data_IF_773294108114
#
_entry.id   IF_773294108114
#
_cell.length_a   1.000
_cell.length_b   1.000
_cell.length_c   1.000
_cell.angle_alpha   90.00
_cell.angle_beta   90.00
_cell.angle_gamma   90.00
#
_symmetry.space_group_name_H-M   'P 1'
#
loop_
_entity.id
_entity.type
_entity.pdbx_description
1 polymer ?
#
# COMPACT_ATOMS: atom_id res chain seq x y z
N UNK A 1 30.75 -42.39 -0.85
CA UNK A 1 29.48 -41.05 -1.62
C UNK A 1 28.26 -42.09 -1.82
N UNK A 2 27.90 -41.21 -0.52
CA UNK A 2 26.11 -41.45 -0.65
C UNK A 2 25.55 -40.48 -1.58
N UNK A 3 24.78 -41.11 -2.88
CA UNK A 3 23.87 -40.53 -3.97
C UNK A 3 22.57 -40.29 -3.46
N UNK A 4 21.46 -39.16 -4.08
CA UNK A 4 20.54 -38.88 -3.89
C UNK A 4 19.46 -40.10 -4.03
N UNK A 5 19.56 -41.44 -4.19
CA UNK A 5 19.01 -42.45 -4.84
C UNK A 5 18.95 -43.41 -3.05
N UNK A 6 20.02 -43.11 -2.55
CA UNK A 6 20.20 -43.94 -1.54
C UNK A 6 19.63 -43.26 -0.49
N UNK A 7 19.58 -42.04 -0.35
CA UNK A 7 18.78 -41.11 0.97
C UNK A 7 17.55 -41.23 1.10
N UNK A 8 16.64 -41.21 0.33
CA UNK A 8 14.70 -41.31 0.57
C UNK A 8 14.49 -39.81 0.28
N UNK A 9 13.30 -39.58 0.71
CA UNK A 9 13.02 -38.64 0.48
C UNK A 9 12.95 -37.98 2.83
N UNK A 10 14.12 -37.47 3.00
CA UNK A 10 14.45 -36.57 4.40
C UNK A 10 13.44 -35.58 4.23
N UNK A 11 13.25 -35.56 5.48
CA UNK A 11 12.63 -33.57 6.21
C UNK A 11 13.84 -32.62 6.62
N UNK A 12 14.88 -33.38 6.59
CA UNK A 12 16.16 -32.64 7.56
C UNK A 12 17.03 -31.92 6.16
N UNK A 13 16.41 -30.32 5.61
CA UNK A 13 17.16 -30.16 4.74
C UNK A 13 18.73 -30.09 4.90
N UNK A 14 19.27 -30.13 5.45
CA UNK A 14 20.96 -30.11 5.93
C UNK A 14 21.61 -30.98 5.43
N UNK A 15 21.54 -32.15 5.35
CA UNK A 15 21.95 -33.41 4.74
C UNK A 15 21.88 -33.32 2.97
N UNK A 16 20.83 -32.67 2.74
CA UNK A 16 21.12 -32.37 0.85
C UNK A 16 22.14 -31.38 0.52
N UNK A 17 22.46 -30.48 1.71
CA UNK A 17 23.49 -29.76 1.73
C UNK A 17 25.09 -30.49 1.78
N UNK A 18 25.37 -31.75 2.02
CA UNK A 18 26.03 -32.30 2.15
C UNK A 18 26.66 -33.15 1.30
N UNK A 19 25.67 -32.82 0.48
CA UNK A 19 25.67 -33.90 -0.68
C UNK A 19 26.52 -33.41 -2.51
N UNK A 20 27.24 -33.75 -2.78
CA UNK A 20 28.07 -32.86 -3.86
C UNK A 20 27.07 -32.61 -5.19
N UNK A 21 26.08 -33.75 -5.35
CA UNK A 21 25.45 -33.59 -6.22
C UNK A 21 23.62 -32.65 -6.07
N UNK A 22 23.70 -32.63 -4.91
CA UNK A 22 23.01 -31.26 -4.84
C UNK A 22 23.85 -30.12 -5.00
N UNK A 23 24.64 -29.86 -5.01
CA UNK A 23 25.62 -28.57 -5.51
C UNK A 23 25.59 -28.70 -7.05
N UNK A 24 26.02 -29.54 -7.55
CA UNK A 24 25.77 -29.86 -8.80
C UNK A 24 24.46 -29.47 -9.36
N UNK A 25 23.22 -30.06 -8.99
CA UNK A 25 22.08 -29.65 -9.32
C UNK A 25 21.67 -28.31 -8.83
N UNK A 26 21.77 -27.73 -7.97
CA UNK A 26 21.79 -25.96 -7.56
C UNK A 26 22.89 -25.26 -8.52
N UNK A 27 23.91 -25.17 -9.70
CA UNK A 27 24.71 -24.75 -9.85
C UNK A 27 23.91 -24.81 -11.60
N UNK A 28 23.47 -26.33 -11.84
CA UNK A 28 22.82 -26.36 -13.07
C UNK A 28 21.64 -25.62 -13.36
N UNK A 29 20.78 -25.77 -11.83
CA UNK A 29 19.79 -24.88 -12.11
C UNK A 29 19.54 -23.22 -12.28
N UNK A 30 20.89 -22.89 -11.41
CA UNK A 30 21.44 -21.52 -11.50
C UNK A 30 21.99 -20.88 -12.95
N UNK A 31 22.63 -21.77 -13.44
CA UNK A 31 22.99 -21.66 -14.98
C UNK A 31 21.69 -21.34 -15.81
N UNK A 32 21.09 -22.37 -15.38
CA UNK A 32 19.70 -22.30 -16.53
C UNK A 32 18.81 -21.25 -15.89
N UNK A 33 18.60 -20.77 -14.98
CA UNK A 33 18.03 -19.62 -14.58
C UNK A 33 18.47 -18.11 -15.13
N UNK A 34 19.98 -17.95 -15.48
CA UNK A 34 20.90 -16.77 -15.74
C UNK A 34 20.68 -17.09 -17.18
N UNK A 35 20.84 -18.24 -17.61
CA UNK A 35 20.75 -17.69 -19.25
C UNK A 35 19.16 -17.37 -19.44
N UNK A 36 18.07 -17.96 -18.72
CA UNK A 36 16.82 -16.85 -19.27
C UNK A 36 16.70 -16.00 -18.66
N UNK A 37 17.41 -15.47 -17.84
CA UNK A 37 17.42 -13.84 -17.29
C UNK A 37 18.15 -13.18 -18.73
N UNK A 38 19.36 -13.40 -19.08
CA UNK A 38 20.34 -13.02 -20.51
C UNK A 38 19.57 -13.03 -21.58
N UNK A 39 18.47 -14.07 -21.71
CA UNK A 39 17.55 -14.42 -23.49
C UNK A 39 16.92 -13.05 -22.94
N UNK A 40 16.00 -13.35 -21.65
CA UNK A 40 14.65 -12.24 -21.30
C UNK A 40 15.34 -10.73 -21.49
N UNK A 41 16.63 -10.24 -20.99
CA UNK A 41 17.11 -8.89 -21.13
C UNK A 41 17.49 -8.68 -22.40
N UNK A 42 17.89 -9.86 -23.60
CA UNK A 42 18.64 -9.24 -24.67
C UNK A 42 16.98 -8.82 -25.61
N UNK A 43 15.55 -10.02 -25.65
CA UNK A 43 14.78 -9.93 -26.54
C UNK A 43 14.18 -8.47 -25.39
N UNK A 44 14.31 -8.08 -24.46
CA UNK A 44 13.19 -7.13 -23.87
C UNK A 44 14.70 -5.84 -24.01
N UNK A 45 15.06 -5.61 -24.67
CA UNK A 45 16.28 -4.48 -24.74
C UNK A 45 15.59 -3.43 -25.03
N UNK A 46 14.99 -3.60 -26.22
CA UNK A 46 14.31 -2.29 -27.03
C UNK A 46 13.03 -1.72 -25.71
N UNK A 47 12.21 -2.52 -25.05
CA UNK A 47 10.93 -2.03 -24.19
C UNK A 47 11.94 -1.79 -22.55
N UNK A 48 13.19 -1.86 -22.43
CA UNK A 48 14.09 -2.00 -21.59
C UNK A 48 14.58 -0.53 -21.22
N UNK A 49 14.82 -0.36 -22.65
CA UNK A 49 15.25 0.83 -22.85
C UNK A 49 14.41 2.39 -22.91
N UNK A 50 12.89 1.87 -23.08
CA UNK A 50 11.69 3.03 -22.77
C UNK A 50 11.53 3.02 -21.80
N UNK A 51 11.55 1.97 -20.80
CA UNK A 51 11.68 2.64 -19.17
C UNK A 51 12.60 3.30 -18.76
N UNK A 52 14.00 2.68 -19.09
CA UNK A 52 15.09 3.81 -18.54
C UNK A 52 15.07 5.13 -19.17
N UNK A 53 14.60 5.49 -20.47
CA UNK A 53 13.83 6.69 -20.99
C UNK A 53 12.82 7.61 -19.72
N UNK A 54 11.91 6.94 -19.63
CA UNK A 54 10.45 7.12 -19.18
C UNK A 54 10.84 7.61 -17.45
N UNK A 55 11.58 6.87 -16.84
CA UNK A 55 12.20 6.59 -15.82
C UNK A 55 13.18 8.62 -15.21
N UNK A 56 14.36 8.55 -16.70
CA UNK A 56 15.50 9.58 -16.74
C UNK A 56 14.37 10.88 -16.63
N UNK A 57 12.74 10.75 -17.73
CA UNK A 57 12.17 11.92 -17.69
C UNK A 57 10.98 12.04 -16.75
N UNK A 58 10.91 11.18 -15.57
CA UNK A 58 10.39 10.98 -13.90
C UNK A 58 11.28 11.69 -13.15
N UNK A 59 12.53 10.89 -13.29
CA UNK A 59 13.24 12.10 -12.59
C UNK A 59 13.42 13.52 -12.83
N UNK A 60 13.36 14.04 -14.32
CA UNK A 60 13.30 15.38 -14.42
C UNK A 60 12.35 16.09 -14.14
N UNK A 61 10.49 15.52 -14.51
CA UNK A 61 9.33 15.98 -14.13
C UNK A 61 9.66 16.21 -12.21
N UNK A 62 9.85 15.12 -11.55
CA UNK A 62 9.93 15.16 -10.54
C UNK A 62 10.67 16.56 -9.70
N UNK A 63 12.42 16.92 -10.62
CA UNK A 63 12.95 17.58 -10.88
C UNK A 63 12.28 19.17 -10.57
N UNK A 64 11.34 19.42 -11.57
CA UNK A 64 11.10 20.65 -11.95
C UNK A 64 9.34 20.73 -10.81
N UNK A 65 9.22 19.45 -9.89
CA UNK A 65 7.87 19.83 -9.35
C UNK A 65 8.63 19.17 -7.69
N UNK A 66 9.82 19.62 -6.91
CA UNK A 66 10.29 19.73 -6.78
C UNK A 66 8.82 19.07 -4.73
N UNK A 67 8.04 20.22 -4.89
CA UNK A 67 6.77 20.08 -3.82
C UNK A 67 6.14 18.67 -3.76
N UNK A 68 6.18 18.30 -4.69
CA UNK A 68 5.32 16.40 -5.25
C UNK A 68 6.49 15.75 -3.84
N UNK A 69 7.38 15.49 -3.59
CA UNK A 69 8.11 14.70 -2.80
C UNK A 69 7.50 14.99 -1.12
N UNK A 70 7.40 16.30 -0.98
CA UNK A 70 6.62 16.32 0.19
C UNK A 70 5.09 15.74 0.75
N UNK A 71 4.79 15.47 -0.53
CA UNK A 71 3.26 15.13 -0.73
C UNK A 71 2.73 13.88 -0.02
N UNK A 72 3.89 13.19 0.30
CA UNK A 72 3.17 11.87 1.18
C UNK A 72 3.01 12.21 2.68
N UNK A 73 3.55 13.40 3.29
CA UNK A 73 3.57 13.94 4.40
C UNK A 73 2.18 14.55 4.60
N UNK A 74 1.89 15.33 3.98
CA UNK A 74 0.43 15.42 3.62
C UNK A 74 -0.58 14.07 4.02
N UNK A 75 -0.43 13.30 2.56
CA UNK A 75 -0.84 11.94 2.68
C UNK A 75 -0.85 11.29 4.58
N UNK A 76 -0.04 11.47 5.17
CA UNK A 76 0.51 10.61 6.57
C UNK A 76 -0.31 11.47 7.18
N UNK A 77 -0.23 12.68 7.20
CA UNK A 77 -1.36 13.72 8.39
C UNK A 77 -2.59 13.38 8.20
N UNK A 78 -3.49 13.22 6.91
CA UNK A 78 -4.70 13.08 6.51
C UNK A 78 -5.13 11.62 6.97
N UNK A 79 -4.02 10.26 6.43
CA UNK A 79 -3.98 9.02 7.39
C UNK A 79 -4.39 9.29 9.04
N UNK A 80 -3.42 10.16 9.63
CA UNK A 80 -3.74 10.13 10.67
C UNK A 80 -4.72 10.43 11.72
N UNK A 81 -5.62 11.79 10.52
CA UNK A 81 -6.94 12.11 10.91
C UNK A 81 -8.07 11.29 10.35
N UNK A 82 -7.82 10.98 9.64
CA UNK A 82 -8.87 9.21 9.46
C UNK A 82 -8.82 8.37 10.53
N UNK A 83 -7.53 7.60 10.90
CA UNK A 83 -7.31 6.80 12.49
C UNK A 83 -7.40 7.51 13.54
N UNK A 84 -7.58 8.73 14.12
CA UNK A 84 -8.08 9.50 15.08
C UNK A 84 -9.39 9.23 14.79
N UNK A 85 -10.09 9.83 13.75
CA UNK A 85 -11.34 9.74 13.67
C UNK A 85 -12.44 8.62 14.01
N UNK A 86 -11.86 7.40 13.64
CA UNK A 86 -12.06 6.12 13.46
C UNK A 86 -12.28 5.59 14.83
N UNK A 87 -11.33 5.73 15.78
CA UNK A 87 -10.60 5.57 17.17
C UNK A 87 -11.46 6.15 18.09
N UNK A 88 -11.15 7.33 17.59
CA UNK A 88 -12.96 8.21 19.07
C UNK A 88 -13.81 7.79 18.59
N UNK A 89 -14.86 7.84 17.52
CA UNK A 89 -15.92 7.19 17.04
C UNK A 89 -16.03 5.65 17.78
N UNK A 90 -15.22 4.57 17.50
CA UNK A 90 -15.22 3.16 18.11
C UNK A 90 -15.30 3.22 19.55
N UNK A 91 -14.08 3.97 20.30
CA UNK A 91 -14.05 4.25 21.38
C UNK A 91 -15.89 4.67 22.34
N UNK A 92 -16.51 5.98 21.77
CA UNK A 92 -17.69 6.52 21.67
C UNK A 92 -18.76 5.63 21.60
N UNK A 93 -18.75 4.73 20.59
CA UNK A 93 -19.46 3.33 20.55
C UNK A 93 -19.62 2.55 21.55
N UNK A 94 -18.08 2.21 21.81
CA UNK A 94 -18.02 1.23 22.54
C UNK A 94 -18.28 1.64 24.28
N UNK A 95 -18.32 2.54 24.43
CA UNK A 95 -19.02 3.22 25.85
C UNK A 95 -20.57 3.52 25.89
N UNK A 96 -21.10 3.96 25.09
CA UNK A 96 -22.17 4.53 24.42
C UNK A 96 -23.32 3.94 25.34
N UNK A 97 -23.50 3.01 25.80
CA UNK A 97 -24.59 2.12 26.85
C UNK A 97 -24.08 2.37 28.15
N UNK A 98 -25.43 1.69 28.75
CA UNK A 98 -25.19 2.21 30.54
C UNK A 98 -24.42 1.28 31.10
N UNK A 99 -23.50 1.20 31.60
CA UNK A 99 -22.45 1.03 32.46
C UNK A 99 -23.03 -0.59 33.30
N UNK A 100 -23.00 -1.85 33.49
CA UNK A 100 -23.12 -2.65 33.97
C UNK A 100 -22.20 -3.24 34.73
N UNK A 101 -22.58 -2.88 36.38
CA UNK A 101 -22.26 -3.80 37.56
C UNK A 101 -22.32 -5.17 37.95
N UNK A 102 -21.49 -5.16 38.57
CA UNK A 102 -21.61 -6.99 39.04
C UNK A 102 -20.84 -7.55 40.04
N UNK A 103 -21.72 -8.22 40.84
CA UNK A 103 -21.11 -8.51 42.22
C UNK A 103 -19.94 -9.85 41.95
N UNK A 104 -18.78 -9.88 42.06
CA UNK A 104 -17.37 -10.33 42.15
C UNK A 104 -17.24 -10.81 43.80
N UNK A 105 -16.80 -11.65 43.46
CA UNK A 105 -16.80 -12.47 44.95
C UNK A 105 -15.30 -13.94 44.55
N UNK A 106 -14.44 -13.61 45.12
CA UNK A 106 -13.06 -15.66 45.16
C UNK A 106 -14.11 -16.54 45.83
N UNK A 107 -14.83 -16.67 46.76
CA UNK A 107 -15.87 -17.95 46.57
C UNK A 107 -17.31 -17.77 45.59
N UNK A 108 -17.61 -19.10 45.73
CA UNK A 108 -18.88 -18.79 44.64
C UNK A 108 -20.63 -18.95 45.76
N UNK A 109 -20.76 -17.79 45.62
CA UNK A 109 -21.96 -17.48 46.02
C UNK A 109 -23.13 -16.96 45.29
N UNK A 110 -24.26 -17.13 46.13
CA UNK A 110 -25.62 -17.52 45.47
C UNK A 110 -26.16 -16.12 44.43
N UNK A 111 -25.67 -15.34 44.69
CA UNK A 111 -25.68 -13.53 44.42
C UNK A 111 -24.41 -13.09 43.04
N UNK A 112 -23.14 -14.50 42.82
CA UNK A 112 -22.15 -13.74 42.08
C UNK A 112 -22.73 -13.67 40.87
N UNK A 113 -22.07 -13.12 39.64
CA UNK A 113 -22.26 -12.35 38.78
C UNK A 113 -23.48 -11.53 38.53
N UNK A 114 -24.16 -11.66 39.11
CA UNK A 114 -25.86 -10.75 39.28
C UNK A 114 -25.27 -8.97 39.22
N UNK A 115 -26.27 -8.65 38.75
CA UNK A 115 -26.02 -7.15 38.45
C UNK A 115 -26.34 -6.33 40.29
N UNK A 116 -25.49 -5.37 40.14
CA UNK A 116 -25.75 -4.80 41.35
C UNK A 116 -25.77 -3.37 40.84
N UNK A 117 -26.01 -2.05 41.92
CA UNK A 117 -26.39 -0.60 41.72
C UNK A 117 -25.00 -0.20 43.10
N UNK A 118 -23.50 0.46 42.35
CA UNK A 118 -22.64 0.74 43.70
C UNK A 118 -22.97 1.56 44.08
N UNK A 119 -23.80 2.70 44.28
CA UNK A 119 -24.47 3.63 45.12
C UNK A 119 -25.34 2.04 46.29
N UNK A 120 -26.08 1.84 46.39
CA UNK A 120 -26.94 0.66 47.12
C UNK A 120 -26.59 -0.50 47.32
N UNK A 121 -24.94 -0.87 47.21
CA UNK A 121 -24.47 -1.86 47.31
C UNK A 121 -24.36 -2.30 49.17
N UNK A 122 -23.86 -1.62 49.42
CA UNK A 122 -23.06 -1.68 50.75
C UNK A 122 -23.87 -2.08 51.86
N UNK A 123 -25.60 -1.43 51.61
CA UNK A 123 -26.70 -1.85 52.29
C UNK A 123 -27.54 -3.04 51.86
N UNK A 124 -27.03 -3.21 50.61
CA UNK A 124 -27.74 -4.83 49.91
C UNK A 124 -28.06 -5.66 50.96
N UNK A 125 -29.20 -6.43 50.63
CA UNK A 125 -28.88 -8.05 51.05
C UNK A 125 -27.58 -9.03 50.53
N UNK A 126 -27.39 -8.64 49.23
CA UNK A 126 -26.48 -9.32 48.21
C UNK A 126 -24.85 -9.09 49.39
N UNK A 127 -24.84 -8.11 49.60
CA UNK A 127 -23.50 -7.60 50.63
C UNK A 127 -23.68 -8.56 52.25
N UNK A 128 -24.80 -8.57 52.39
CA UNK A 128 -25.03 -9.29 53.59
C UNK A 128 -25.09 -10.81 53.61
N UNK A 129 -25.24 -11.25 52.40
CA UNK A 129 -24.94 -12.77 51.87
C UNK A 129 -23.56 -13.65 51.62
N UNK A 130 -23.35 -12.60 50.88
CA UNK A 130 -21.74 -12.63 50.18
C UNK A 130 -20.78 -11.49 50.89
N UNK A 131 -20.42 -12.04 52.11
CA UNK A 131 -19.21 -10.43 53.32
C UNK A 131 -18.32 -10.32 52.26
N UNK A 132 -17.81 -11.04 51.83
CA UNK A 132 -16.22 -10.56 50.86
C UNK A 132 -16.53 -10.27 49.49
N UNK A 133 -17.77 -9.96 49.02
CA UNK A 133 -17.94 -9.61 47.28
C UNK A 133 -18.16 -8.35 47.28
N UNK A 134 -17.39 -7.61 46.17
CA UNK A 134 -17.48 -6.53 45.86
C UNK A 134 -18.13 -6.06 44.36
N UNK A 135 -18.80 -4.73 44.50
CA UNK A 135 -19.80 -4.83 43.22
C UNK A 135 -18.99 -3.95 42.33
N UNK A 136 -18.23 -4.67 40.99
CA UNK A 136 -17.32 -3.89 40.06
C UNK A 136 -18.21 -3.60 38.64
N UNK A 137 -17.64 -2.68 38.04
CA UNK A 137 -17.52 -2.56 36.92
C UNK A 137 -17.75 -4.03 35.71
N UNK A 138 -18.39 -4.49 35.11
CA UNK A 138 -18.01 -5.50 33.95
C UNK A 138 -17.71 -4.93 32.88
N UNK A 139 -18.89 -3.98 32.41
CA UNK A 139 -18.69 -3.76 30.40
C UNK A 139 -20.09 -2.66 30.90
N UNK A 140 -20.04 -2.19 29.68
CA UNK A 140 -20.92 -1.24 29.08
C UNK A 140 -21.84 -2.33 27.65
N UNK A 141 -23.07 -2.29 28.59
CA UNK A 141 -23.77 -3.26 27.70
C UNK A 141 -25.23 -4.11 27.94
N UNK A 142 -25.66 -5.10 27.64
CA UNK A 142 -26.91 -5.82 28.59
C UNK A 142 -27.66 -6.42 27.19
N UNK A 143 -28.91 -7.19 27.65
CA UNK A 143 -29.85 -7.94 26.39
C UNK A 143 -30.68 -6.76 25.48
N UNK A 144 -30.10 -5.38 25.78
CA UNK A 144 -31.02 -4.77 25.05
C UNK A 144 -30.49 -4.53 23.90
N UNK A 145 -31.86 -4.26 22.53
CA UNK A 145 -31.93 -4.23 21.56
C UNK A 145 -31.02 -3.61 20.83
N UNK A 146 -30.29 -2.09 21.70
CA UNK A 146 -29.34 -1.21 21.59
C UNK A 146 -28.31 -1.57 21.22
N UNK A 147 -27.77 -2.67 22.17
CA UNK A 147 -26.53 -3.85 21.90
C UNK A 147 -26.02 -4.14 20.90
N UNK A 148 -27.08 -4.91 20.22
CA UNK A 148 -27.29 -5.65 19.07
C UNK A 148 -26.87 -4.97 17.89
N UNK A 149 -27.26 -3.27 18.22
CA UNK A 149 -27.57 -2.66 17.03
C UNK A 149 -25.67 -1.69 17.15
N UNK A 150 -25.51 -1.56 18.18
CA UNK A 150 -23.74 -1.23 18.27
C UNK A 150 -22.91 -2.03 17.77
N UNK A 151 -23.07 -2.97 17.13
CA UNK A 151 -22.33 -4.35 16.80
C UNK A 151 -22.13 -3.98 15.30
N UNK A 152 -23.44 -3.73 14.90
CA UNK A 152 -23.23 -3.00 13.40
C UNK A 152 -22.42 -2.36 13.14
N UNK A 153 -22.95 -1.15 14.23
CA UNK A 153 -22.26 0.52 14.06
C UNK A 153 -20.82 0.32 14.07
N UNK A 154 -20.54 -0.62 14.79
CA UNK A 154 -19.02 -0.77 14.91
C UNK A 154 -18.58 -1.31 13.48
N UNK A 155 -19.28 -2.12 12.97
CA UNK A 155 -18.77 -2.90 11.38
C UNK A 155 -18.85 -1.52 10.32
N UNK A 156 -19.71 -1.03 10.88
CA UNK A 156 -20.01 0.55 9.58
C UNK A 156 -18.92 1.19 9.75
N UNK A 157 -18.07 1.60 11.24
CA UNK A 157 -17.38 2.46 11.73
C UNK A 157 -15.96 2.09 10.93
N UNK A 158 -15.72 0.68 11.11
CA UNK A 158 -14.81 -0.08 10.34
C UNK A 158 -14.42 0.06 9.12
N UNK A 159 -16.09 0.05 7.92
CA UNK A 159 -16.26 0.27 6.59
C UNK A 159 -15.72 1.71 6.29
N UNK A 160 -16.54 2.52 6.67
CA UNK A 160 -16.15 3.77 7.09
C UNK A 160 -14.36 4.05 6.84
N UNK A 161 -13.72 3.79 7.81
CA UNK A 161 -12.25 3.83 8.08
C UNK A 161 -11.48 3.25 6.66
N UNK A 162 -11.86 2.15 6.26
CA UNK A 162 -11.18 1.80 4.69
C UNK A 162 -11.61 2.21 3.93
N UNK A 163 -12.98 2.90 4.05
CA UNK A 163 -13.05 4.18 2.78
C UNK A 163 -12.91 5.50 2.65
N UNK A 164 -12.40 6.22 3.97
CA UNK A 164 -11.91 7.11 4.30
C UNK A 164 -9.99 6.92 3.59
N UNK A 165 -9.93 6.20 4.46
CA UNK A 165 -7.91 5.93 3.97
C UNK A 165 -7.75 5.34 2.74
N UNK A 166 -8.81 5.01 1.79
CA UNK A 166 -8.71 4.94 0.00
C UNK A 166 -9.01 6.09 -0.69
N UNK A 167 -10.12 6.68 0.21
CA UNK A 167 -10.38 8.43 -0.40
C UNK A 167 -9.20 8.94 -0.40
N UNK A 168 -8.41 9.51 0.59
CA UNK A 168 -7.12 10.18 0.98
C UNK A 168 -5.71 9.18 0.01
N UNK A 169 -5.94 8.36 0.05
CA UNK A 169 -4.88 7.67 -1.22
C UNK A 169 -4.89 8.29 -2.57
N UNK A 170 -6.17 7.89 -2.66
CA UNK A 170 -6.83 7.95 -4.15
C UNK A 170 -6.74 9.51 -4.45
N UNK A 171 -6.74 10.30 -3.32
CA UNK A 171 -6.70 12.22 -3.80
C UNK A 171 -5.66 11.87 -3.66
N UNK A 172 -4.29 11.16 -3.50
CA UNK A 172 -3.12 11.24 -3.62
C UNK A 172 -2.46 10.94 -4.74
N UNK A 173 -2.81 9.93 -5.18
CA UNK A 173 -2.84 9.46 -6.58
C UNK A 173 -3.18 10.40 -7.95
N UNK A 174 -4.64 11.07 -7.53
CA UNK A 174 -4.61 11.99 -8.44
C UNK A 174 -4.36 13.29 -8.66
N UNK A 175 -3.79 13.93 -7.92
CA UNK A 175 -2.85 15.11 -7.13
C UNK A 175 -1.50 15.01 -7.84
N UNK A 176 -1.10 14.11 -7.50
CA UNK A 176 0.11 13.77 -8.28
C UNK A 176 0.21 13.58 -9.25
N UNK A 177 -0.77 13.05 -10.07
CA UNK A 177 -0.91 12.22 -11.30
C UNK A 177 -1.40 13.50 -12.18
N UNK A 178 -2.69 14.17 -11.73
CA UNK A 178 -2.68 15.58 -12.70
C UNK A 178 -1.74 16.83 -12.78
N UNK A 179 -0.68 17.21 -11.52
CA UNK A 179 0.73 17.83 -11.43
C UNK A 179 1.53 17.04 -12.37
N UNK A 180 1.77 16.05 -12.70
CA UNK A 180 2.58 15.30 -13.54
C UNK A 180 2.36 15.12 -14.99
N UNK A 181 0.92 15.01 -15.20
CA UNK A 181 0.44 14.99 -16.15
C UNK A 181 0.24 16.70 -17.06
N UNK A 182 0.33 17.26 -16.52
CA UNK A 182 0.52 18.97 -16.64
C UNK A 182 2.03 19.26 -16.79
N UNK A 183 3.11 18.67 -16.29
CA UNK A 183 4.21 18.48 -16.92
C UNK A 183 4.65 17.85 -17.90
N UNK A 184 4.08 16.93 -18.95
CA UNK A 184 3.85 16.03 -19.59
C UNK A 184 3.58 16.77 -20.70
N UNK A 185 2.56 17.23 -20.90
CA UNK A 185 1.73 17.92 -21.86
C UNK A 185 1.66 19.39 -22.32
N UNK A 186 2.47 20.33 -21.23
CA UNK A 186 3.37 21.22 -21.46
C UNK A 186 3.72 21.46 -22.54
N UNK A 187 4.35 22.36 -23.73
CA UNK A 187 4.90 22.49 -24.64
C UNK A 187 5.97 23.41 -23.84
N UNK A 188 5.92 24.68 -23.42
CA UNK A 188 6.89 25.10 -22.61
C UNK A 188 6.91 24.72 -21.12
N UNK A 189 7.74 24.25 -20.54
CA UNK A 189 7.79 24.09 -19.26
C UNK A 189 7.43 24.93 -18.06
N UNK A 190 8.44 26.12 -18.77
CA UNK A 190 8.41 27.57 -17.89
C UNK A 190 7.14 28.23 -17.76
N UNK A 191 6.05 28.27 -18.64
CA UNK A 191 5.01 29.19 -18.30
C UNK A 191 3.79 27.91 -18.54
N UNK A 192 3.80 27.11 -19.10
CA UNK A 192 2.46 26.27 -19.42
C UNK A 192 2.28 25.72 -18.25
N UNK A 193 3.40 24.75 -17.28
CA UNK A 193 3.29 24.17 -15.82
C UNK A 193 2.96 25.73 -14.70
N UNK A 194 2.00 24.95 -13.98
CA UNK A 194 1.31 26.20 -13.44
C UNK A 194 2.61 26.22 -11.99
N UNK A 195 2.91 27.63 -11.21
CA UNK A 195 3.90 27.52 -10.23
C UNK A 195 4.08 26.65 -9.53
N UNK A 196 2.64 26.30 -8.90
CA UNK A 196 2.55 25.37 -7.79
C UNK A 196 1.42 24.48 -8.31
N UNK A 197 2.08 23.45 -9.27
CA UNK A 197 1.78 22.11 -9.64
C UNK A 197 0.61 21.12 -8.72
N UNK A 198 1.38 20.65 -8.01
CA UNK A 198 0.31 20.04 -6.94
C UNK A 198 -0.78 21.08 -6.20
N UNK A 199 -0.69 21.88 -5.61
CA UNK A 199 -1.92 22.52 -5.22
C UNK A 199 -2.80 22.94 -6.35
N UNK A 200 -2.66 22.98 -7.41
CA UNK A 200 -3.64 23.44 -8.08
C UNK A 200 -4.49 21.93 -8.92
N UNK A 201 -3.63 21.05 -9.06
CA UNK A 201 -4.28 19.60 -9.12
C UNK A 201 -5.12 19.13 -7.91
N UNK A 202 -4.59 19.43 -6.72
CA UNK A 202 -5.50 19.33 -5.92
C UNK A 202 -6.71 20.03 -5.53
N UNK A 203 -6.48 21.20 -6.14
CA UNK A 203 -7.45 22.06 -5.92
C UNK A 203 -9.01 21.53 -7.01
N UNK A 204 -8.46 21.01 -7.94
CA UNK A 204 -9.10 20.60 -9.40
C UNK A 204 -9.13 19.34 -8.85
N UNK A 205 -8.89 18.24 -8.21
CA UNK A 205 -9.32 17.05 -7.60
C UNK A 205 -10.08 16.94 -6.40
N UNK A 206 -10.42 17.91 -5.59
CA UNK A 206 -11.24 18.17 -4.66
C UNK A 206 -12.56 19.13 -4.92
N UNK A 207 -12.51 19.74 -6.31
CA UNK A 207 -13.38 20.49 -6.81
C UNK A 207 -14.48 19.76 -7.82
N UNK A 208 -13.67 19.40 -8.71
CA UNK A 208 -14.63 18.80 -9.83
C UNK A 208 -14.37 17.11 -9.61
N UNK A 209 -13.44 16.10 -8.64
CA UNK A 209 -13.65 15.01 -8.92
C UNK A 209 -13.69 13.97 -7.66
N UNK A 210 -14.25 14.75 -6.63
CA UNK A 210 -14.52 14.11 -5.14
C UNK A 210 -15.52 12.55 -5.88
N UNK A 211 -16.46 13.05 -6.78
CA UNK A 211 -17.37 12.07 -6.67
C UNK A 211 -16.65 10.25 -7.26
N UNK A 212 -15.85 10.73 -8.28
CA UNK A 212 -14.63 9.78 -8.57
C UNK A 212 -14.24 9.02 -7.97
N UNK A 213 -13.45 10.13 -7.05
CA UNK A 213 -12.26 9.42 -5.64
C UNK A 213 -12.94 8.67 -5.01
N UNK A 214 -14.31 8.98 -4.54
CA UNK A 214 -15.13 8.71 -3.23
C UNK A 214 -15.89 7.45 -3.85
N UNK A 215 -16.37 6.97 -5.16
CA UNK A 215 -16.67 5.47 -5.73
C UNK A 215 -15.45 4.96 -6.30
N UNK A 216 -14.40 5.60 -6.79
CA UNK A 216 -12.98 4.13 -6.74
C UNK A 216 -13.32 3.43 -5.58
N UNK A 217 -12.98 4.33 -4.38
CA UNK A 217 -11.97 4.24 -3.32
C UNK A 217 -13.14 2.92 -2.59
N UNK A 218 -14.88 3.34 -2.66
CA UNK A 218 -15.97 2.75 -2.33
C UNK A 218 -15.62 1.50 -2.90
N UNK A 219 -15.59 1.32 -4.25
CA UNK A 219 -15.33 -0.30 -4.54
C UNK A 219 -13.80 -1.30 -3.90
N UNK A 220 -13.01 -0.41 -3.69
CA UNK A 220 -11.57 -0.40 -3.08
C UNK A 220 -12.13 -1.38 -1.62
N UNK A 221 -12.70 -0.12 -0.90
CA UNK A 221 -13.29 -0.96 0.57
C UNK A 221 -13.99 -1.91 0.19
N UNK A 222 -15.22 -2.02 -0.43
CA UNK A 222 -16.01 -3.49 -0.17
C UNK A 222 -14.96 -4.53 -0.33
N UNK A 223 -14.16 -4.48 -1.40
CA UNK A 223 -13.06 -5.69 -1.73
C UNK A 223 -12.64 -6.06 -0.50
N UNK A 224 -11.69 -4.94 0.74
CA UNK A 224 -10.77 -4.83 1.74
C UNK A 224 -11.48 -5.67 3.13
N UNK A 225 -12.91 -5.12 2.59
CA UNK A 225 -13.80 -5.55 3.69
C UNK A 225 -14.25 -7.18 3.91
N UNK A 226 -14.46 -7.48 2.65
CA UNK A 226 -14.82 -9.03 2.45
C UNK A 226 -13.70 -9.87 2.43
N UNK A 227 -12.27 -9.20 2.05
CA UNK A 227 -11.24 -10.15 2.41
C UNK A 227 -10.60 -9.98 4.23
N UNK A 228 -10.96 -9.07 4.68
CA UNK A 228 -10.92 -8.71 6.26
C UNK A 228 -11.93 -9.94 7.02
N UNK A 229 -12.63 -9.49 6.36
CA UNK A 229 -14.13 -10.88 7.00
C UNK A 229 -13.86 -12.45 6.43
N UNK A 230 -12.90 -12.71 5.62
CA UNK A 230 -12.79 -13.82 5.42
C UNK A 230 -11.14 -14.49 5.69
N UNK A 231 -10.65 -13.41 6.46
CA UNK A 231 -9.47 -13.51 7.65
C UNK A 231 -9.59 -13.94 8.65
N UNK A 232 -10.82 -13.39 9.42
CA UNK A 232 -11.54 -13.42 10.41
C UNK A 232 -12.44 -14.89 10.73
N UNK A 233 -12.89 -15.19 9.61
CA UNK A 233 -13.64 -16.43 9.46
C UNK A 233 -12.78 -17.60 9.52
N UNK A 234 -11.69 -17.69 8.68
CA UNK A 234 -10.94 -18.42 8.71
C UNK A 234 -9.97 -18.47 10.25
N UNK A 235 -9.84 -17.47 10.66
CA UNK A 235 -9.17 -17.66 12.58
C UNK A 235 -10.17 -18.33 12.92
N UNK A 236 -11.53 -17.89 13.12
CA UNK A 236 -12.44 -18.32 13.62
C UNK A 236 -13.07 -20.30 13.32
N UNK A 237 -13.06 -20.65 12.40
CA UNK A 237 -12.89 -21.88 11.35
C UNK A 237 -11.44 -22.83 11.84
N UNK A 238 -10.54 -21.95 12.69
CA UNK A 238 -9.10 -22.90 12.69
C UNK A 238 -9.88 -24.43 13.68
N UNK A 239 -10.51 -24.09 14.44
CA UNK A 239 -11.28 -25.44 15.35
C UNK A 239 -12.32 -25.94 14.87
N UNK A 240 -12.64 -26.10 13.31
CA UNK A 240 -13.58 -26.79 12.82
C UNK A 240 -12.93 -27.71 11.82
N UNK A 241 -12.95 -28.78 11.97
CA UNK A 241 -12.62 -29.96 11.36
C UNK A 241 -12.66 -30.61 9.93
N UNK A 242 -13.40 -29.32 9.47
CA UNK A 242 -13.85 -29.82 7.95
C UNK A 242 -13.14 -29.39 6.35
N UNK A 243 -13.00 -30.44 6.02
CA UNK A 243 -11.76 -29.67 4.80
C UNK A 243 -12.22 -29.27 4.14
N UNK A 244 -13.92 -29.63 3.38
CA UNK A 244 -14.41 -28.67 2.17
C UNK A 244 -14.10 -27.25 3.00
N UNK A 245 -15.03 -26.69 3.99
CA UNK A 245 -14.71 -25.69 4.33
C UNK A 245 -13.38 -24.92 4.27
N UNK A 246 -12.45 -25.41 5.36
CA UNK A 246 -10.75 -24.96 4.46
C UNK A 246 -10.39 -25.06 3.16
N UNK A 247 -10.88 -25.95 2.14
CA UNK A 247 -10.58 -25.71 0.30
C UNK A 247 -11.11 -24.29 -0.07
N UNK A 248 -12.23 -24.25 0.67
CA UNK A 248 -13.40 -22.90 0.06
C UNK A 248 -13.02 -21.82 0.18
N UNK A 249 -12.26 -21.59 1.72
CA UNK A 249 -11.79 -20.54 2.26
C UNK A 249 -10.36 -19.79 1.92
N UNK A 250 -9.79 -21.07 1.68
CA UNK A 250 -8.50 -20.71 0.82
C UNK A 250 -8.76 -20.33 -0.67
N UNK A 251 -10.05 -21.19 -1.62
CA UNK A 251 -9.79 -20.66 -2.70
C UNK A 251 -10.24 -18.51 -2.26
N UNK A 252 -11.49 -18.89 -1.57
CA UNK A 252 -12.23 -17.06 -1.89
C UNK A 252 -11.15 -16.42 -1.22
N UNK A 253 -9.89 -16.59 -0.17
CA UNK A 253 -8.85 -15.76 0.45
C UNK A 253 -8.22 -15.73 -1.26
N UNK A 254 -7.61 -16.27 -1.87
CA UNK A 254 -6.77 -16.41 -2.72
C UNK A 254 -7.49 -15.13 -4.05
N UNK A 255 -8.37 -15.84 -3.84
CA UNK A 255 -9.58 -14.63 -5.03
C UNK A 255 -9.68 -13.49 -4.85
N UNK A 256 -10.16 -13.02 -4.08
CA UNK A 256 -10.00 -11.70 -3.01
C UNK A 256 -9.04 -11.31 -2.70
N UNK A 257 -7.51 -12.11 -2.51
CA UNK A 257 -6.54 -11.05 -2.62
C UNK A 257 -6.28 -10.44 -3.97
N UNK A 258 -6.27 -11.60 -5.09
CA UNK A 258 -6.00 -11.17 -6.52
C UNK A 258 -6.97 -10.03 -6.97
N UNK A 259 -8.56 -9.61 -6.44
CA UNK A 259 -9.22 -9.12 -6.83
C UNK A 259 -9.03 -7.52 -5.82
N UNK A 260 -8.76 -7.97 -4.92
CA UNK A 260 -7.79 -6.17 -4.46
C UNK A 260 -6.84 -5.71 -4.72
N UNK A 261 -5.58 -6.87 -5.27
CA UNK A 261 -4.78 -5.93 -6.39
C UNK A 261 -5.30 -5.43 -7.56
N UNK A 262 -6.21 -6.31 -8.25
CA UNK A 262 -6.60 -5.75 -9.58
C UNK A 262 -7.62 -5.00 -9.82
N UNK A 263 -8.45 -4.08 -8.30
CA UNK A 263 -8.74 -3.69 -8.12
C UNK A 263 -8.42 -1.77 -7.68
N UNK A 264 -7.56 -2.72 -7.29
CA UNK A 264 -5.70 -1.49 -6.60
C UNK A 264 -5.60 -1.00 -7.73
N UNK A 265 -4.97 -1.87 -8.87
CA UNK A 265 -4.38 -1.37 -10.29
C UNK A 265 -5.33 -0.49 -10.98
N UNK A 266 -6.56 -0.96 -11.27
CA UNK A 266 -7.33 -0.38 -11.96
C UNK A 266 -7.73 1.03 -11.54
N UNK A 267 -8.12 1.12 -10.35
CA UNK A 267 -8.42 2.44 -9.47
C UNK A 267 -7.27 3.50 -9.83
N UNK A 268 -5.98 3.38 -9.43
CA UNK A 268 -4.85 3.88 -9.63
C UNK A 268 -4.59 4.45 -10.85
N UNK A 269 -4.83 3.21 -12.05
CA UNK A 269 -5.09 3.99 -13.46
C UNK A 269 -5.91 4.81 -13.89
N UNK A 270 -7.32 4.35 -13.68
CA UNK A 270 -8.66 5.14 -13.53
C UNK A 270 -7.95 6.65 -13.09
N UNK A 271 -7.61 6.85 -12.23
CA UNK A 271 -7.75 8.34 -11.09
C UNK A 271 -6.48 9.27 -12.12
N UNK A 272 -5.20 8.38 -12.94
CA UNK A 272 -4.51 9.24 -13.47
C UNK A 272 -5.44 9.77 -15.12
N UNK A 273 -6.23 8.47 -16.30
CA UNK A 273 -7.08 8.92 -16.76
C UNK A 273 -8.20 9.99 -16.51
N UNK A 274 -8.74 10.01 -15.20
CA UNK A 274 -9.81 11.12 -14.75
C UNK A 274 -9.26 12.48 -14.87
N UNK A 275 -7.49 12.27 -13.94
CA UNK A 275 -6.74 13.79 -14.08
C UNK A 275 -6.24 14.32 -15.72
N UNK A 276 -6.00 13.18 -16.35
CA UNK A 276 -5.44 13.91 -17.89
C UNK A 276 -6.52 14.44 -18.97
N UNK A 277 -7.78 13.58 -18.36
CA UNK A 277 -9.01 13.89 -19.50
C UNK A 277 -10.33 14.49 -18.68
N UNK A 278 -10.29 14.55 -17.65
CA UNK A 278 -11.50 15.19 -16.28
C UNK A 278 -12.97 14.55 -16.54
N UNK A 279 -12.81 13.27 -16.91
CA UNK A 279 -14.17 12.25 -17.57
C UNK A 279 -14.49 11.59 -15.94
N UNK A 280 -15.17 10.90 -15.89
CA UNK A 280 -15.81 10.46 -14.55
C UNK A 280 -15.15 9.33 -14.49
N UNK A 281 -14.50 8.63 -13.28
CA UNK A 281 -14.16 7.06 -12.97
C UNK A 281 -14.45 6.18 -14.19
N UNK A 282 -15.59 5.56 -13.99
CA UNK A 282 -15.74 4.39 -14.88
C UNK A 282 -15.29 4.41 -16.54
N UNK A 283 -15.95 5.99 -16.65
CA UNK A 283 -14.98 5.83 -18.55
C UNK A 283 -13.66 6.09 -18.67
N UNK A 284 -13.08 6.43 -17.69
CA UNK A 284 -11.60 6.65 -17.10
C UNK A 284 -10.92 5.29 -17.26
N UNK A 285 -11.95 4.95 -16.71
CA UNK A 285 -10.98 3.41 -15.64
C UNK A 285 -10.99 2.28 -17.51
N UNK A 286 -12.26 2.52 -17.89
CA UNK A 286 -12.38 1.80 -18.97
C UNK A 286 -11.01 2.18 -20.40
N UNK A 287 -10.73 3.94 -20.60
CA UNK A 287 -9.89 3.80 -21.65
C UNK A 287 -8.59 3.62 -20.97
N UNK A 288 -8.31 3.54 -19.54
CA UNK A 288 -7.14 3.20 -18.83
C UNK A 288 -6.64 1.55 -19.08
N UNK A 289 -7.81 1.06 -19.10
CA UNK A 289 -7.30 -0.74 -19.09
C UNK A 289 -7.42 -1.06 -20.45
N UNK A 290 -8.20 -0.80 -21.38
CA UNK A 290 -7.68 -0.96 -22.73
C UNK A 290 -6.84 -0.15 -23.29
N UNK A 291 -6.09 0.93 -23.17
CA UNK A 291 -4.78 1.33 -23.66
C UNK A 291 -3.92 0.48 -23.15
N UNK A 292 -3.77 0.26 -21.30
CA UNK A 292 -3.34 -0.49 -21.35
C UNK A 292 -2.57 -1.99 -21.49
N UNK A 293 -3.81 -2.43 -21.88
CA UNK A 293 -4.13 -4.11 -22.18
C UNK A 293 -3.64 -4.14 -23.64
N UNK A 294 -3.76 -2.95 -24.72
CA UNK A 294 -3.18 -2.95 -26.05
C UNK A 294 -1.45 -2.62 -26.21
N UNK A 295 -1.17 -2.64 -24.85
CA UNK A 295 0.68 -2.60 -24.37
C UNK A 295 1.10 -2.67 -23.45
N UNK A 296 0.35 -4.01 -23.13
CA UNK A 296 0.46 -4.93 -22.00
C UNK A 296 2.28 -5.48 -21.96
N UNK A 297 2.88 -5.96 -23.14
CA UNK A 297 4.10 -5.90 -23.05
C UNK A 297 5.16 -4.99 -22.39
N UNK A 298 4.96 -3.62 -23.07
CA UNK A 298 5.57 -2.18 -22.65
C UNK A 298 5.12 -2.01 -21.10
N UNK A 299 4.29 -2.28 -20.70
CA UNK A 299 3.25 -2.21 -19.46
C UNK A 299 4.11 -3.27 -18.10
N UNK A 300 4.27 -4.25 -19.11
CA UNK A 300 5.17 -5.30 -18.00
C UNK A 300 6.29 -4.94 -17.43
N UNK A 301 7.01 -4.59 -18.61
CA UNK A 301 8.43 -4.31 -18.83
C UNK A 301 8.88 -2.93 -17.72
N UNK A 302 8.30 -1.63 -18.20
CA UNK A 302 8.22 -0.68 -17.38
C UNK A 302 7.79 -0.50 -16.09
N UNK A 303 6.75 -1.29 -15.32
CA UNK A 303 6.48 -1.77 -14.00
C UNK A 303 7.74 -2.75 -13.58
N UNK A 304 7.85 -3.94 -14.16
CA UNK A 304 9.15 -4.40 -13.25
C UNK A 304 10.53 -3.95 -13.44
N UNK A 305 11.09 -3.23 -13.84
CA UNK A 305 12.28 -2.46 -13.81
C UNK A 305 12.27 -1.06 -13.13
N UNK A 306 10.79 -0.57 -13.36
CA UNK A 306 10.78 0.40 -11.84
C UNK A 306 10.54 0.07 -10.93
N UNK A 307 9.63 -1.08 -10.49
CA UNK A 307 9.69 -1.84 -9.18
C UNK A 307 11.17 -2.25 -8.57
N UNK A 308 12.01 -3.04 -9.51
CA UNK A 308 13.26 -3.19 -9.27
C UNK A 308 13.83 -1.90 -8.85
N UNK A 309 13.97 -1.23 -9.45
CA UNK A 309 14.63 -0.12 -9.39
C UNK A 309 14.70 0.73 -7.92
N UNK A 310 13.49 1.08 -7.64
CA UNK A 310 13.09 1.75 -6.60
C UNK A 310 13.32 0.49 -5.63
N UNK A 311 13.19 -0.76 -5.59
CA UNK A 311 13.48 -1.38 -4.65
C UNK A 311 14.92 -1.21 -4.20
N UNK A 312 15.93 -1.24 -4.97
CA UNK A 312 17.34 -0.67 -4.49
C UNK A 312 17.75 -0.07 -4.18
N UNK A 313 16.96 1.67 -4.55
CA UNK A 313 17.05 2.61 -3.73
C UNK A 313 16.68 2.98 -2.62
N UNK A 314 15.50 2.09 -2.41
CA UNK A 314 14.95 1.73 -0.89
C UNK A 314 16.16 0.86 0.04
N UNK A 315 16.26 -0.36 -0.30
CA UNK A 315 17.18 -1.07 0.26
C UNK A 315 18.59 -0.64 0.09
N UNK A 316 19.21 -0.21 -0.57
CA UNK A 316 20.74 1.12 0.23
C UNK A 316 20.36 2.58 0.81
N UNK A 317 19.08 3.30 0.55
CA UNK A 317 19.07 3.93 1.81
C UNK A 317 18.59 3.44 3.32
N UNK A 318 17.74 2.99 3.45
CA UNK A 318 18.09 1.99 3.96
C UNK A 318 19.62 1.10 5.04
N UNK A 319 19.80 0.28 4.19
CA UNK A 319 21.28 0.05 4.54
C UNK A 319 22.13 0.76 4.92
N UNK A 320 22.28 2.22 4.52
CA UNK A 320 23.18 3.06 4.85
C UNK A 320 23.02 4.09 6.36
N UNK A 321 21.19 3.63 6.34
CA UNK A 321 20.76 4.51 7.84
C UNK A 321 20.82 3.31 8.92
N UNK A 322 20.57 1.95 7.98
CA UNK A 322 21.59 0.79 9.34
C UNK A 322 22.58 0.84 9.87
N UNK A 323 23.66 1.09 8.51
CA UNK A 323 25.24 1.01 9.10
C UNK A 323 25.65 2.52 9.78
N UNK A 324 25.46 3.39 9.43
CA UNK A 324 25.33 4.51 10.13
C UNK A 324 24.89 4.36 11.81
N UNK A 325 23.40 3.84 12.16
CA UNK A 325 22.70 3.84 13.23
C UNK A 325 23.87 2.49 14.21
N UNK A 326 24.20 1.35 13.57
CA UNK A 326 24.79 0.76 14.02
C UNK A 326 25.90 0.96 14.12
N UNK A 327 27.28 1.69 13.77
CA UNK A 327 28.16 2.24 14.49
C UNK A 327 28.32 3.86 15.21
N UNK A 328 27.17 4.21 15.09
CA UNK A 328 26.76 5.12 16.15
C UNK A 328 26.02 4.67 17.33
N UNK A 329 25.36 3.54 17.26
CA UNK A 329 25.03 3.21 19.07
C UNK A 329 25.74 2.11 19.57
N UNK A 330 26.91 1.42 18.60
CA UNK A 330 27.59 0.25 18.74
C UNK A 330 29.09 0.98 19.75
N UNK A 331 28.98 2.41 19.61
CA UNK A 331 30.36 2.55 20.45
C UNK A 331 31.68 2.31 19.77
N UNK A 332 31.24 1.67 18.67
CA UNK A 332 32.85 1.34 17.97
C UNK A 332 33.72 2.48 17.56
N UNK A 333 33.03 3.56 17.24
CA UNK A 333 33.58 4.83 16.66
C UNK A 333 33.75 6.00 17.88
N UNK A 334 35.49 6.57 17.87
CA UNK A 334 36.16 6.60 18.88
C UNK A 334 35.14 8.57 18.59
N UNK A 335 34.80 8.71 17.45
CA UNK A 335 34.39 10.04 17.03
C UNK A 335 32.86 10.06 17.64
N UNK A 336 32.05 9.43 18.33
CA UNK A 336 31.04 9.57 18.57
C UNK A 336 30.62 9.28 20.43
N UNK A 337 31.89 8.46 20.79
CA UNK A 337 31.69 7.98 21.78
C UNK A 337 31.69 8.92 23.32
N UNK A 338 31.65 9.99 23.41
CA UNK A 338 31.39 10.86 23.90
C UNK A 338 29.88 11.39 24.17
N UNK A 339 29.06 11.17 22.90
CA UNK A 339 27.83 11.75 22.48
C UNK A 339 26.46 10.53 22.25
N UNK A 340 27.44 9.49 22.10
CA UNK A 340 26.63 7.93 22.09
C UNK A 340 26.12 7.70 23.77
N UNK A 341 24.82 7.36 23.72
CA UNK A 341 24.04 6.92 25.42
C UNK A 341 25.21 5.48 25.51
N UNK A 342 25.42 5.12 26.81
CA UNK A 342 25.60 3.73 27.24
C UNK A 342 24.23 2.82 27.11
N UNK A 343 23.87 2.13 26.06
CA UNK A 343 22.59 1.27 25.68
C UNK A 343 23.04 -0.14 26.24
N UNK A 344 22.11 -0.50 27.01
CA UNK A 344 21.66 -1.94 27.21
C UNK A 344 21.77 -2.73 25.89
N UNK A 345 20.52 -2.56 25.36
CA UNK A 345 20.02 -2.78 24.17
C UNK A 345 19.89 -2.24 22.41
N UNK A 346 21.12 -1.66 22.52
CA UNK A 346 21.82 -1.11 21.31
C UNK A 346 20.94 -1.32 20.11
N UNK A 347 20.36 -2.53 19.91
CA UNK A 347 19.69 -3.46 18.70
C UNK A 347 18.48 -2.75 18.54
N UNK A 348 17.28 -2.37 19.77
CA UNK A 348 16.04 -1.21 19.95
C UNK A 348 16.07 -0.66 18.75
N UNK A 349 17.19 0.80 19.13
CA UNK A 349 17.36 2.34 18.16
C UNK A 349 17.73 2.15 16.81
N UNK A 350 18.48 0.68 16.60
CA UNK A 350 18.74 0.16 15.16
C UNK A 350 17.64 -0.08 14.51
N UNK A 351 17.00 -0.67 14.85
CA UNK A 351 15.79 -1.83 14.49
C UNK A 351 14.67 -0.59 14.21
N UNK A 352 14.55 0.16 15.04
CA UNK A 352 13.71 1.93 15.02
C UNK A 352 13.72 2.74 13.66
N UNK A 353 15.51 2.80 13.81
CA UNK A 353 15.82 3.68 12.92
C UNK A 353 15.68 3.23 11.09
N UNK A 354 15.79 1.32 11.20
CA UNK A 354 16.04 0.88 9.72
C UNK A 354 14.82 1.01 9.59
N UNK A 355 13.53 0.20 10.40
CA UNK A 355 12.07 0.71 9.85
C UNK A 355 11.35 1.98 9.84
N UNK A 356 11.80 2.82 10.70
CA UNK A 356 11.39 4.04 10.16
C UNK A 356 11.89 4.47 9.11
N UNK A 357 13.13 4.13 8.83
CA UNK A 357 13.62 5.08 7.35
C UNK A 357 13.34 4.23 5.79
N UNK A 358 13.27 2.88 6.45
CA UNK A 358 12.11 1.55 4.99
C UNK A 358 10.74 2.61 5.29
N UNK A 359 9.99 3.26 5.96
CA UNK A 359 8.71 3.52 6.08
C UNK A 359 8.24 5.15 5.07
N UNK A 360 9.49 5.82 5.68
CA UNK A 360 9.97 7.36 4.96
C UNK A 360 10.56 7.57 3.45
N UNK A 361 11.25 6.14 3.20
CA UNK A 361 11.62 6.17 1.64
C UNK A 361 10.62 5.06 1.29
N UNK A 362 9.41 4.48 1.51
CA UNK A 362 8.39 3.89 0.68
C UNK A 362 7.41 5.30 0.74
N UNK A 363 7.24 5.77 1.01
CA UNK A 363 6.74 7.11 1.38
C UNK A 363 7.45 8.09 0.02
N UNK A 364 8.11 8.77 -0.05
CA UNK A 364 9.18 9.18 -1.46
C UNK A 364 9.47 8.42 -2.47
N UNK A 365 8.93 7.12 -2.47
CA UNK A 365 9.58 6.48 -3.68
C UNK A 365 8.06 6.23 -4.14
N UNK A 366 7.18 5.93 -3.44
CA UNK A 366 5.44 6.18 -4.23
C UNK A 366 5.14 7.10 -4.60
N UNK A 367 5.63 8.12 -4.60
CA UNK A 367 5.34 9.54 -5.72
C UNK A 367 6.38 9.61 -6.68
N UNK A 368 7.79 9.04 -6.70
CA UNK A 368 8.33 8.62 -8.01
C UNK A 368 7.35 7.04 -9.05
N UNK A 369 7.50 6.37 -8.50
CA UNK A 369 6.16 5.62 -8.73
C UNK A 369 5.03 6.01 -9.49
N UNK A 370 4.07 7.22 -9.16
CA UNK A 370 2.91 7.73 -9.31
C UNK A 370 3.75 8.54 -10.58
N UNK A 371 5.19 9.42 -10.62
CA UNK A 371 5.02 10.25 -11.33
C UNK A 371 5.47 8.69 -12.96
N UNK A 372 6.22 8.03 -12.69
CA UNK A 372 6.34 7.05 -13.69
C UNK A 372 5.05 6.30 -14.40
N UNK A 373 4.03 5.87 -13.98
CA UNK A 373 3.07 5.21 -13.99
C UNK A 373 1.82 6.71 -14.95
N UNK A 374 1.94 7.77 -14.64
CA UNK A 374 1.40 9.16 -15.09
C UNK A 374 2.22 9.66 -16.43
N UNK A 375 3.65 9.76 -16.27
CA UNK A 375 4.00 9.67 -17.87
C UNK A 375 4.01 8.96 -18.72
N UNK A 376 4.28 7.47 -18.34
CA UNK A 376 4.17 6.23 -18.94
C UNK A 376 2.35 6.12 -19.39
N UNK A 377 1.23 6.73 -19.06
CA UNK A 377 0.09 6.43 -19.49
C UNK A 377 0.01 8.05 -20.76
N UNK A 378 0.89 9.03 -19.97
CA UNK A 378 0.83 10.28 -21.37
C UNK A 378 0.99 9.44 -21.95
N UNK A 379 2.64 9.18 -22.32
CA UNK A 379 3.29 8.62 -23.48
C UNK A 379 2.12 7.47 -24.44
N UNK A 380 1.73 6.49 -23.42
CA UNK A 380 0.74 5.95 -24.41
C UNK A 380 -0.49 6.65 -25.11
N UNK A 381 -0.86 7.39 -24.62
CA UNK A 381 -1.83 8.16 -24.90
C UNK A 381 -1.54 9.34 -26.17
N UNK A 382 -0.45 9.68 -25.92
CA UNK A 382 0.49 10.31 -27.29
C UNK A 382 0.61 9.56 -28.24
N UNK A 383 1.15 8.52 -27.88
CA UNK A 383 1.15 7.25 -28.67
C UNK A 383 -0.09 7.36 -30.18
N UNK A 384 -1.21 7.03 -29.63
CA UNK A 384 -2.67 6.80 -29.87
C UNK A 384 -3.49 7.57 -30.54
N UNK A 385 -2.92 9.25 -29.90
CA UNK A 385 -3.66 10.29 -30.84
C UNK A 385 -2.73 11.46 -31.64
N UNK A 386 -1.37 11.52 -31.53
CA UNK A 386 -0.70 11.97 -32.50
C UNK A 386 0.02 11.10 -33.16
N UNK A 387 0.51 11.43 -34.24
CA UNK A 387 0.98 11.11 -35.78
C UNK A 387 2.00 11.74 -36.31
N UNK A 388 2.48 12.66 -35.45
CA UNK A 388 3.41 13.77 -36.09
C UNK A 388 3.42 14.55 -36.97
N UNK A 389 2.25 14.51 -37.35
CA UNK A 389 1.82 15.57 -38.48
C UNK A 389 1.79 17.34 -37.54
N UNK A 390 2.08 18.53 -37.88
CA UNK A 390 1.44 20.15 -37.39
C UNK A 390 0.65 20.24 -36.84
N UNK A 391 -0.79 18.94 -37.14
CA UNK A 391 -1.83 19.67 -36.06
C UNK A 391 -1.84 18.26 -35.14
N UNK A 392 -0.94 17.43 -35.25
CA UNK A 392 -0.80 16.49 -33.84
C UNK A 392 0.67 16.57 -33.87
N UNK A 393 1.27 16.81 -33.10
CA UNK A 393 2.69 16.68 -33.40
C UNK A 393 2.82 15.76 -31.71
N UNK A 394 3.89 14.42 -31.93
CA UNK A 394 4.26 14.20 -30.80
C UNK A 394 4.78 14.96 -29.66
N UNK A 395 4.10 14.81 -28.40
CA UNK A 395 4.97 15.65 -27.87
C UNK A 395 6.06 15.07 -26.56
N UNK A 396 6.19 13.20 -26.81
CA UNK A 396 7.07 12.88 -25.74
C UNK A 396 8.51 13.42 -26.25
N UNK A 397 9.45 13.23 -25.25
CA UNK A 397 10.81 13.50 -25.01
C UNK A 397 11.86 12.94 -26.32
N UNK A 398 12.55 13.71 -26.51
CA UNK A 398 13.28 13.80 -27.90
C UNK A 398 14.07 12.29 -27.29
N UNK A 399 14.30 11.51 -26.61
CA UNK A 399 14.99 10.49 -26.14
C UNK A 399 13.73 9.49 -26.39
N UNK A 400 12.65 9.26 -25.90
CA UNK A 400 11.66 8.42 -26.17
C UNK A 400 11.63 8.35 -28.12
N UNK A 401 11.47 9.47 -28.65
CA UNK A 401 10.96 9.75 -30.46
C UNK A 401 12.12 8.75 -30.98
N UNK A 402 13.36 8.98 -30.73
CA UNK A 402 14.63 8.60 -30.93
C UNK A 402 14.80 6.88 -30.93
N UNK A 403 14.28 6.12 -29.96
CA UNK A 403 14.15 4.66 -29.33
C UNK A 403 12.74 3.91 -30.13
N UNK A 404 11.94 5.29 -30.29
CA UNK A 404 10.71 5.04 -31.00
C UNK A 404 11.04 5.02 -33.01
N UNK A 405 11.90 5.57 -33.29
CA UNK A 405 12.18 5.72 -34.52
C UNK A 405 10.94 6.70 -35.19
N UNK A 406 10.29 7.98 -34.51
CA UNK A 406 9.22 8.65 -34.35
C UNK A 406 9.66 10.08 -34.57
N UNK A 407 8.94 10.46 -35.33
CA UNK A 407 9.25 12.13 -35.87
C UNK A 407 8.48 12.91 -36.22
N UNK A 408 8.63 14.32 -35.93
CA UNK A 408 7.34 15.29 -36.22
C UNK A 408 8.04 15.51 -37.64
N UNK A 409 6.91 15.76 -38.33
CA UNK A 409 6.84 16.37 -39.48
C UNK A 409 7.19 18.01 -39.43
N UNK A 410 8.34 18.40 -40.16
CA UNK A 410 7.85 19.99 -39.68
C UNK A 410 7.67 20.15 -40.97
N UNK A 411 6.85 21.19 -41.29
CA UNK A 411 6.29 22.03 -42.05
C UNK A 411 7.37 21.77 -43.54
N UNK A 412 7.28 21.44 -44.56
CA UNK A 412 8.26 22.50 -45.55
C UNK A 412 8.16 23.83 -45.38
N UNK A 413 9.61 24.43 -44.74
CA UNK A 413 9.60 25.79 -44.98
C UNK A 413 9.24 26.21 -46.30
N UNK A 414 8.05 27.47 -45.86
CA UNK A 414 7.37 28.62 -47.22
C UNK A 414 8.44 29.08 -47.37
#
# INVERSE_FOLDING_TARGET
>A
NLTIQELGLQTDPTIYLQIRQTWLAFMIILAIVEGVIILMLIFLRKRILIAIALIRESSKAIGHMMSSLFYPLFTFLLLVIVVAYWAVTAVFLSTSNQAIYKVFNESECTYSRNNCDPANYSTSLMKQQCRDSECLFAFYGGETVYHKYLIALQFYNVFLFFWCANFVTALGQMTLAGAFASYYWASDKTKDVPKLPVFSSMGRALRYHTGSLAFGSLILSIVQIIRVLLEYLDHKLKGAQNKCTKFLLCCLKCCFWCLEKFVKFLNRNAYIMVAIHGRNFCASARDAFMLLMRNIIRVAVVDKVTDFLLFLGKLLLVGLVGVFAFFFFSGRVKAFENTAPHLHYYWVPILTAVIGSYLIAHGFFSVYAMCVDTLFLCFLEDLERNDGSPERPYLMPESLRKILKKKNKTDPAQ
#
